data_IF_310275811059
#
_entry.id   IF_310275811059
#
_cell.length_a   1.000
_cell.length_b   1.000
_cell.length_c   1.000
_cell.angle_alpha   90.00
_cell.angle_beta   90.00
_cell.angle_gamma   90.00
#
_symmetry.space_group_name_H-M   'P 1'
#
loop_
_entity.id
_entity.type
_entity.pdbx_description
1 polymer ?
#
# COMPACT_ATOMS: atom_id res chain seq x y z
N UNK A 1 -3.13 16.41 -10.77
CA UNK A 1 -2.28 14.99 -9.62
C UNK A 1 -3.50 14.92 -8.79
N UNK A 2 -4.10 13.83 -8.62
CA UNK A 2 -4.84 13.27 -7.42
C UNK A 2 -4.62 13.65 -6.55
N UNK A 3 -4.93 14.26 -5.37
CA UNK A 3 -4.73 14.29 -4.57
C UNK A 3 -4.44 13.51 -3.59
N UNK A 4 -3.97 12.92 -2.50
CA UNK A 4 -3.82 11.70 -1.70
C UNK A 4 -4.95 11.69 -1.08
N UNK A 5 -5.75 10.86 -0.53
CA UNK A 5 -6.72 10.62 0.09
C UNK A 5 -6.05 10.79 1.46
N UNK A 6 -6.79 11.38 2.27
CA UNK A 6 -6.78 11.33 3.86
C UNK A 6 -7.01 10.44 4.33
N UNK A 7 -6.02 9.61 5.07
CA UNK A 7 -5.68 8.21 5.84
C UNK A 7 -7.21 9.11 7.08
N UNK A 8 -7.82 7.67 7.71
CA UNK A 8 -8.93 7.96 8.62
C UNK A 8 -8.18 7.15 10.08
N UNK A 9 -7.57 6.22 9.73
CA UNK A 9 -6.99 5.13 10.51
C UNK A 9 -5.99 3.90 9.91
N UNK A 10 -5.03 3.73 10.38
CA UNK A 10 -4.59 2.25 10.08
C UNK A 10 -5.30 1.21 10.65
N UNK A 11 -5.09 0.23 9.77
CA UNK A 11 -6.08 -0.86 9.69
C UNK A 11 -4.93 -1.81 10.43
N UNK A 12 -4.09 -2.11 9.56
CA UNK A 12 -2.71 -3.00 9.48
C UNK A 12 -1.55 -2.29 9.08
N UNK A 13 -0.31 -2.83 9.80
CA UNK A 13 0.64 -2.32 9.44
C UNK A 13 1.48 -2.94 10.22
N UNK A 14 2.41 -3.86 9.23
CA UNK A 14 3.49 -5.14 9.54
C UNK A 14 4.74 -4.82 8.91
N UNK A 15 5.78 -4.87 9.38
CA UNK A 15 7.04 -4.54 8.98
C UNK A 15 8.32 -5.78 9.57
N UNK A 16 8.42 -6.86 8.38
CA UNK A 16 9.37 -7.78 8.48
C UNK A 16 10.85 -7.55 7.96
N UNK A 17 11.65 -7.78 9.08
CA UNK A 17 13.04 -8.05 8.64
C UNK A 17 13.57 -8.92 8.32
N UNK A 18 14.28 -9.31 7.43
CA UNK A 18 14.48 -11.11 7.51
C UNK A 18 15.99 -10.59 7.63
N UNK A 19 16.80 -11.69 8.05
CA UNK A 19 18.07 -12.01 8.61
C UNK A 19 18.97 -11.68 7.63
N UNK A 20 18.97 -11.45 6.20
CA UNK A 20 19.53 -11.04 4.94
C UNK A 20 19.42 -9.43 4.58
N UNK A 21 18.72 -9.11 5.79
CA UNK A 21 18.01 -7.50 5.27
C UNK A 21 17.30 -7.21 4.76
N UNK A 22 16.60 -8.10 3.95
CA UNK A 22 15.43 -8.09 3.09
C UNK A 22 14.00 -7.37 3.78
N UNK A 23 13.45 -6.80 3.56
CA UNK A 23 11.75 -5.98 3.84
C UNK A 23 11.04 -6.31 3.30
N UNK A 24 10.02 -7.04 4.12
CA UNK A 24 8.59 -7.19 3.62
C UNK A 24 7.96 -6.33 4.30
N UNK A 25 7.21 -5.07 3.69
CA UNK A 25 6.27 -3.85 4.51
C UNK A 25 5.03 -3.96 3.53
N UNK A 26 4.04 -4.36 4.87
CA UNK A 26 2.38 -4.58 4.53
C UNK A 26 2.06 -3.41 4.87
N UNK A 27 1.03 -2.62 4.79
CA UNK A 27 -0.17 -1.51 5.14
C UNK A 27 -1.07 -1.37 4.98
N UNK A 28 -2.49 -1.35 5.62
CA UNK A 28 -3.84 -1.30 5.25
C UNK A 28 -4.34 -0.06 6.08
N UNK A 29 -4.94 0.48 5.23
CA UNK A 29 -6.00 2.18 5.85
C UNK A 29 -6.85 2.04 5.38
N UNK A 30 -7.77 2.58 6.49
CA UNK A 30 -8.80 2.99 6.59
C UNK A 30 -8.59 5.27 5.67
N UNK A 31 -9.10 5.04 4.56
CA UNK A 31 -8.97 6.66 3.64
C UNK A 31 -10.60 6.74 3.24
N UNK A 32 -10.48 8.52 3.42
CA UNK A 32 -11.67 9.03 3.10
C UNK A 32 -12.30 8.07 1.72
N UNK A 33 -13.43 7.81 1.33
CA UNK A 33 -13.92 7.35 0.15
C UNK A 33 -13.75 8.61 -1.18
N UNK A 34 -13.22 8.03 -2.14
CA UNK A 34 -13.24 8.79 -3.35
C UNK A 34 -13.09 7.81 -4.34
N UNK A 35 -13.67 8.06 -5.49
CA UNK A 35 -13.66 8.11 -7.05
C UNK A 35 -12.64 6.82 -7.08
N UNK A 36 -11.32 7.06 -6.70
CA UNK A 36 -10.48 6.07 -6.85
C UNK A 36 -10.44 4.63 -5.53
N UNK A 37 -11.10 5.25 -4.47
CA UNK A 37 -11.33 4.08 -3.11
C UNK A 37 -12.73 4.52 -2.99
N UNK A 38 -13.67 3.92 -3.77
CA UNK A 38 -15.00 3.40 -3.38
C UNK A 38 -14.79 3.00 -2.22
N UNK A 39 -14.42 2.05 -1.74
CA UNK A 39 -14.57 1.63 -0.55
C UNK A 39 -13.89 1.79 0.71
N UNK A 40 -13.01 3.11 0.30
CA UNK A 40 -12.21 3.79 1.59
C UNK A 40 -11.11 3.14 2.00
N UNK A 41 -10.41 2.08 1.69
CA UNK A 41 -9.55 0.82 1.79
C UNK A 41 -8.03 1.13 0.89
N UNK A 42 -7.41 1.74 1.32
CA UNK A 42 -5.81 1.58 0.79
C UNK A 42 -4.90 0.49 1.22
N UNK A 43 -4.61 -0.07 0.48
CA UNK A 43 -3.35 -0.95 1.12
C UNK A 43 -2.37 -1.06 0.09
N UNK A 44 -0.35 -1.71 0.70
CA UNK A 44 -0.09 -1.85 -0.04
C UNK A 44 0.79 -2.76 0.14
N UNK A 45 1.88 -3.90 -0.41
CA UNK A 45 2.70 -4.55 0.03
C UNK A 45 3.96 -4.13 -0.88
N UNK A 46 4.92 -4.38 -0.12
CA UNK A 46 6.05 -4.09 -0.94
C UNK A 46 7.15 -5.08 -0.58
N UNK A 47 8.11 -5.06 -1.09
CA UNK A 47 9.35 -6.51 -0.98
C UNK A 47 10.64 -5.25 -1.33
N UNK A 48 11.31 -5.14 -0.70
CA UNK A 48 13.01 -4.17 -0.84
C UNK A 48 14.19 -5.32 -0.10
N UNK A 49 14.99 -5.04 -1.20
CA UNK A 49 16.22 -5.92 -1.33
C UNK A 49 17.49 -4.43 -1.45
N UNK A 50 18.35 -4.67 -0.84
CA UNK A 50 19.02 -3.97 -1.07
C UNK A 50 18.77 -2.54 -1.37
N UNK A 51 17.99 -1.96 -0.13
CA UNK A 51 17.46 -0.26 -0.06
C UNK A 51 16.35 -0.44 -1.21
N UNK A 52 16.17 -1.12 -2.33
CA UNK A 52 15.37 -0.85 -3.63
C UNK A 52 13.99 -1.96 -3.58
N UNK A 53 13.14 -0.83 -3.94
CA UNK A 53 11.91 -1.60 -3.99
C UNK A 53 11.97 -3.09 -5.19
N UNK A 54 12.10 -3.81 -5.04
CA UNK A 54 11.82 -4.94 -6.45
C UNK A 54 10.29 -5.60 -6.41
N UNK A 55 9.87 -5.57 -5.63
CA UNK A 55 7.80 -5.98 -6.08
C UNK A 55 6.89 -5.41 -4.83
N UNK A 56 5.93 -4.38 -5.48
CA UNK A 56 5.00 -3.35 -5.18
C UNK A 56 3.52 -3.84 -5.66
N UNK A 57 2.98 -4.09 -4.86
CA UNK A 57 1.50 -4.66 -5.25
C UNK A 57 0.30 -3.58 -4.26
N UNK A 58 -0.18 -2.49 -4.64
CA UNK A 58 -1.34 -1.33 -4.35
C UNK A 58 -2.17 -1.52 -4.96
N UNK A 59 -3.17 -0.68 -4.44
CA UNK A 59 -3.95 -0.21 -5.46
C UNK A 59 -4.15 1.17 -5.28
N UNK A 60 -3.10 1.46 -5.72
CA UNK A 60 -2.67 2.96 -6.16
C UNK A 60 -3.87 3.00 -7.72
N UNK A 61 -3.94 4.07 -7.81
CA UNK A 61 -4.55 4.80 -9.34
C UNK A 61 -3.16 4.24 -10.48
N UNK A 62 -3.58 3.58 -11.41
CA UNK A 62 -2.77 2.91 -12.55
C UNK A 62 -3.03 1.54 -13.07
N UNK A 63 -3.46 0.55 -12.27
CA UNK A 63 -3.45 -0.76 -12.25
C UNK A 63 -5.15 -0.66 -12.33
N UNK A 64 -6.06 -0.98 -13.25
CA UNK A 64 -7.17 -1.43 -13.03
C UNK A 64 -7.40 -2.47 -12.59
N UNK A 65 -8.18 -2.92 -10.92
CA UNK A 65 -8.85 -3.72 -10.48
C UNK A 65 -9.85 -3.82 -11.34
N UNK A 66 -10.21 -4.93 -12.02
CA UNK A 66 -11.17 -5.87 -13.05
C UNK A 66 -12.25 -5.37 -12.77
N UNK A 67 -12.58 -4.77 -14.06
CA UNK A 67 -14.17 -4.16 -15.07
C UNK A 67 -14.92 -5.46 -14.38
#
# INVERSE_FOLDING_TARGET
>A
MASKPKVIKEIFSHKHIKDNGDIIDIKIEQVEKTNQYAEGIRYSLSYIRDGKTLLRYDNHAGHPHHK
#
